data_IF_939683499944
#
_entry.id   IF_939683499944
#
_cell.length_a   1.000
_cell.length_b   1.000
_cell.length_c   1.000
_cell.angle_alpha   90.00
_cell.angle_beta   90.00
_cell.angle_gamma   90.00
#
_symmetry.space_group_name_H-M   'P 1'
#
loop_
_entity.id
_entity.type
_entity.pdbx_description
1 polymer ?
#
# COMPACT_ATOMS: atom_id res chain seq x y z
N UNK A 1 6.77 -30.94 -46.36
CA UNK A 1 5.76 -30.59 -45.60
C UNK A 1 5.50 -31.23 -44.21
N UNK A 2 6.82 -31.53 -43.45
CA UNK A 2 7.56 -31.82 -41.85
C UNK A 2 7.30 -30.89 -41.43
N UNK A 3 7.52 -29.26 -41.64
CA UNK A 3 8.05 -28.67 -40.99
C UNK A 3 6.46 -27.56 -39.96
N UNK A 4 5.71 -27.54 -40.58
CA UNK A 4 4.26 -26.30 -40.31
C UNK A 4 3.35 -27.74 -38.86
N UNK A 5 4.35 -29.14 -39.06
CA UNK A 5 3.22 -30.24 -37.89
C UNK A 5 4.22 -29.74 -36.42
N UNK A 6 4.98 -29.60 -36.39
CA UNK A 6 6.13 -29.45 -35.91
C UNK A 6 5.97 -28.24 -34.78
N UNK A 7 5.66 -26.77 -35.87
CA UNK A 7 5.64 -25.86 -34.76
C UNK A 7 4.50 -25.62 -34.27
N UNK A 8 3.10 -26.39 -34.94
CA UNK A 8 1.72 -26.41 -34.36
C UNK A 8 1.72 -27.64 -32.98
N UNK A 9 2.19 -28.63 -33.29
CA UNK A 9 2.93 -29.14 -31.58
C UNK A 9 2.88 -28.97 -30.83
N UNK A 10 4.01 -28.04 -30.95
CA UNK A 10 5.05 -26.58 -29.95
C UNK A 10 3.92 -26.08 -29.51
N UNK A 11 3.10 -25.11 -29.86
CA UNK A 11 2.15 -24.31 -29.39
C UNK A 11 1.37 -25.42 -28.52
N UNK A 12 0.73 -26.11 -29.20
CA UNK A 12 -0.55 -26.80 -28.16
C UNK A 12 0.17 -27.46 -27.28
N UNK A 13 1.53 -28.21 -27.29
CA UNK A 13 2.19 -28.76 -25.79
C UNK A 13 2.20 -26.95 -24.71
N UNK A 14 3.01 -26.13 -25.47
CA UNK A 14 3.10 -24.72 -24.16
C UNK A 14 1.63 -24.00 -23.66
N UNK A 15 0.64 -24.20 -24.44
CA UNK A 15 -1.04 -23.73 -24.19
C UNK A 15 -1.37 -24.64 -23.26
N UNK A 16 -0.38 -26.32 -22.67
CA UNK A 16 -0.84 -27.10 -22.02
C UNK A 16 -0.14 -27.14 -20.71
N UNK A 17 0.77 -26.39 -20.94
CA UNK A 17 1.66 -26.13 -19.55
C UNK A 17 1.95 -24.75 -19.18
N UNK A 18 0.85 -23.93 -19.48
CA UNK A 18 0.68 -22.76 -18.48
C UNK A 18 -0.31 -23.30 -17.57
N UNK A 19 -0.10 -23.82 -15.88
CA UNK A 19 -0.91 -24.00 -14.94
C UNK A 19 -2.15 -22.50 -15.53
N UNK A 20 -3.14 -23.35 -15.42
CA UNK A 20 -4.93 -22.64 -15.52
C UNK A 20 -4.49 -22.63 -13.37
N UNK A 21 -4.12 -21.64 -13.05
CA UNK A 21 -4.09 -21.49 -12.09
C UNK A 21 -5.77 -21.14 -11.66
N UNK A 22 -6.34 -22.57 -11.49
CA UNK A 22 -7.38 -21.72 -11.06
C UNK A 22 -7.92 -20.73 -10.14
N UNK A 23 -8.53 -19.99 -10.73
CA UNK A 23 -9.20 -19.44 -9.10
C UNK A 23 -8.99 -19.90 -8.18
N UNK A 24 -8.22 -19.45 -6.21
CA UNK A 24 -8.58 -20.42 -5.51
C UNK A 24 -10.07 -20.61 -5.11
N UNK A 25 -10.58 -21.91 -4.20
CA UNK A 25 -12.16 -21.60 -3.96
C UNK A 25 -12.86 -20.56 -3.05
N UNK A 26 -13.25 -19.75 -3.75
CA UNK A 26 -13.77 -18.59 -3.07
C UNK A 26 -14.40 -18.64 -1.66
N UNK A 27 -13.27 -18.49 -0.16
CA UNK A 27 -13.99 -18.93 0.39
C UNK A 27 -15.11 -18.18 1.55
N UNK A 28 -14.75 -16.93 1.05
CA UNK A 28 -15.96 -16.28 1.28
C UNK A 28 -17.11 -15.58 0.56
N UNK A 29 -18.92 -15.57 0.56
CA UNK A 29 -19.59 -15.56 -0.10
C UNK A 29 -19.54 -14.10 -0.16
N UNK A 30 -19.88 -13.70 -1.53
CA UNK A 30 -20.18 -12.16 -1.83
C UNK A 30 -21.60 -11.63 -0.61
N UNK A 31 -21.68 -10.37 -0.24
CA UNK A 31 -22.45 -9.71 0.46
C UNK A 31 -23.71 -9.86 -0.42
N UNK A 32 -24.84 -9.71 0.04
CA UNK A 32 -26.12 -9.45 -0.58
C UNK A 32 -26.16 -8.13 -1.13
N UNK A 33 -26.98 -8.29 -2.69
CA UNK A 33 -26.82 -7.26 -3.40
C UNK A 33 -26.71 -6.04 -3.26
N UNK A 34 -28.23 -5.75 -2.45
CA UNK A 34 -28.05 -4.71 -1.79
C UNK A 34 -27.25 -3.89 -0.69
N UNK A 35 -26.40 -4.61 -0.53
CA UNK A 35 -25.54 -3.99 0.88
C UNK A 35 -24.40 -4.17 -0.04
N UNK A 36 -24.21 -4.88 -1.08
CA UNK A 36 -22.71 -4.85 -2.02
C UNK A 36 -23.08 -3.10 -2.65
N UNK A 37 -24.02 -2.68 -3.12
CA UNK A 37 -24.54 -1.95 -3.82
C UNK A 37 -24.58 -0.37 -3.32
N UNK A 38 -24.56 -0.44 -2.16
CA UNK A 38 -24.16 0.80 -1.06
C UNK A 38 -22.67 0.49 -0.50
N UNK A 39 -21.71 -0.53 -0.36
CA UNK A 39 -20.61 -0.65 -0.46
C UNK A 39 -19.77 0.39 -2.04
N UNK A 40 -20.66 -0.16 -3.05
CA UNK A 40 -19.88 0.22 -3.96
C UNK A 40 -20.32 1.53 -4.50
N UNK A 41 -21.67 2.40 -3.90
CA UNK A 41 -21.83 3.49 -3.88
C UNK A 41 -20.46 4.67 -2.72
N UNK A 42 -20.14 4.24 -2.08
CA UNK A 42 -19.37 4.36 -0.93
C UNK A 42 -18.07 4.60 -1.76
N UNK A 43 -17.54 3.46 -2.54
CA UNK A 43 -16.59 3.23 -2.99
C UNK A 43 -16.58 4.58 -4.42
N UNK A 44 -17.38 4.61 -5.15
CA UNK A 44 -17.76 5.85 -5.92
C UNK A 44 -17.38 7.50 -5.25
N UNK A 45 -18.34 7.39 -4.31
CA UNK A 45 -18.53 9.01 -3.48
C UNK A 45 -17.55 9.32 -2.75
N UNK A 46 -16.71 8.16 -1.75
CA UNK A 46 -15.88 8.84 -0.72
C UNK A 46 -14.59 8.30 -1.27
N UNK A 47 -13.54 9.21 -1.62
CA UNK A 47 -12.02 8.90 -1.76
C UNK A 47 -11.15 7.93 -0.25
N UNK A 48 -11.86 8.53 0.61
CA UNK A 48 -11.42 8.19 2.08
C UNK A 48 -11.85 6.95 2.03
N UNK A 49 -12.85 6.37 1.84
CA UNK A 49 -13.66 5.21 1.96
C UNK A 49 -13.07 3.87 1.10
N UNK A 50 -12.53 4.76 -0.32
CA UNK A 50 -11.78 3.91 -1.35
C UNK A 50 -10.51 3.54 -0.93
N UNK A 51 -9.62 4.62 -0.51
CA UNK A 51 -8.67 4.18 0.02
C UNK A 51 -8.18 3.12 0.92
N UNK A 52 -9.15 3.25 2.41
CA UNK A 52 -9.05 1.91 2.68
C UNK A 52 -9.22 0.67 2.36
N UNK A 53 -10.59 0.67 1.54
CA UNK A 53 -10.88 -0.73 1.04
C UNK A 53 -9.71 -1.58 0.21
N UNK A 54 -9.29 -0.83 -0.85
CA UNK A 54 -7.89 -0.53 -1.81
C UNK A 54 -7.02 -1.09 -1.19
N UNK A 55 -6.42 -0.39 0.11
CA UNK A 55 -5.29 -0.79 0.82
C UNK A 55 -5.32 -2.15 1.05
N UNK A 56 -6.95 -2.56 1.96
CA UNK A 56 -7.35 -3.69 2.76
C UNK A 56 -7.28 -4.86 1.55
N UNK A 57 -7.84 -4.44 0.19
CA UNK A 57 -7.71 -5.57 -0.68
C UNK A 57 -6.06 -6.07 -1.17
N UNK A 58 -5.70 -4.98 -1.49
CA UNK A 58 -4.06 -5.01 -1.74
C UNK A 58 -3.40 -5.86 -0.53
N UNK A 59 -3.64 -5.70 0.69
CA UNK A 59 -2.78 -6.13 1.90
C UNK A 59 -3.51 -7.80 1.98
N UNK A 60 -4.81 -7.83 1.81
CA UNK A 60 -5.28 -9.50 1.68
C UNK A 60 -4.94 -10.11 0.82
N UNK A 61 -4.83 -9.61 -0.27
CA UNK A 61 -4.49 -10.47 -1.49
C UNK A 61 -2.47 -10.88 -1.44
N UNK A 62 -1.99 -9.63 -1.16
CA UNK A 62 -0.72 -10.05 -1.08
C UNK A 62 0.11 -10.60 0.12
N UNK A 63 -0.80 -10.63 1.03
CA UNK A 63 -0.89 -11.81 2.20
C UNK A 63 -0.80 -13.15 1.71
N UNK A 64 -1.74 -13.92 1.13
CA UNK A 64 -2.11 -14.91 0.30
C UNK A 64 -1.01 -15.04 -0.91
N UNK A 65 -0.85 -14.50 -1.33
CA UNK A 65 0.18 -14.14 -2.86
C UNK A 65 1.90 -14.43 -2.45
N UNK A 66 2.34 -13.80 -1.07
CA UNK A 66 3.60 -13.71 -0.28
C UNK A 66 3.24 -13.77 0.33
N UNK A 67 2.94 -15.02 1.49
CA UNK A 67 3.30 -15.39 2.62
C UNK A 67 3.92 -15.16 3.24
N UNK A 68 5.49 -15.39 2.94
CA UNK A 68 6.81 -14.55 3.83
C UNK A 68 6.76 -13.49 3.91
N UNK A 69 5.85 -12.36 3.00
CA UNK A 69 5.78 -10.88 3.38
C UNK A 69 4.21 -10.62 4.14
N UNK A 70 3.72 -11.39 4.40
CA UNK A 70 2.10 -11.31 5.11
C UNK A 70 2.95 -9.94 6.47
N UNK A 71 1.62 -9.01 6.22
CA UNK A 71 1.38 -8.18 7.15
C UNK A 71 2.61 -7.08 7.09
N UNK A 72 3.39 -7.19 6.08
CA UNK A 72 4.60 -6.48 5.95
C UNK A 72 3.75 -4.62 5.11
N UNK A 73 2.58 -4.77 4.64
CA UNK A 73 2.28 -3.59 4.06
C UNK A 73 1.24 -2.79 5.59
N UNK A 74 0.44 -3.81 6.21
CA UNK A 74 0.40 -3.20 7.71
C UNK A 74 1.30 -2.51 8.57
N UNK A 75 2.48 -2.86 8.34
CA UNK A 75 3.02 -2.76 9.46
C UNK A 75 3.45 -1.14 8.51
N UNK A 76 4.26 -1.28 7.45
CA UNK A 76 4.31 0.22 6.84
C UNK A 76 3.23 1.06 6.94
N UNK A 77 1.78 0.51 7.07
CA UNK A 77 1.04 1.83 7.13
C UNK A 77 1.19 2.39 8.75
N UNK A 78 1.29 1.52 9.70
CA UNK A 78 1.52 2.17 10.75
C UNK A 78 2.74 2.92 11.28
N UNK A 79 3.79 2.15 10.47
CA UNK A 79 4.93 3.12 10.46
C UNK A 79 4.77 4.84 10.00
N UNK A 80 3.87 4.60 8.86
CA UNK A 80 3.56 5.93 8.10
C UNK A 80 2.28 6.67 8.96
N UNK A 81 2.20 6.39 9.69
CA UNK A 81 0.67 6.63 10.54
C UNK A 81 -0.63 6.63 9.84
N UNK A 82 -0.55 6.04 8.72
CA UNK A 82 -1.31 6.18 7.75
C UNK A 82 -3.12 5.68 8.58
N UNK A 83 -4.31 6.93 8.16
CA UNK A 83 -5.35 6.37 8.70
C UNK A 83 -6.49 5.53 8.19
N UNK A 84 -5.39 4.28 7.95
CA UNK A 84 -6.38 3.24 7.29
C UNK A 84 -7.36 2.65 8.73
N UNK A 85 -8.60 2.27 8.06
CA UNK A 85 -9.77 1.68 8.66
C UNK A 85 -10.52 2.94 9.02
N UNK A 86 -10.13 4.82 9.09
CA UNK A 86 -10.78 5.46 9.82
C UNK A 86 -11.92 6.23 9.01
N UNK A 87 -11.93 5.59 7.33
CA UNK A 87 -13.19 5.93 6.81
C UNK A 87 -14.34 4.83 6.79
N UNK A 88 -13.53 3.58 7.05
CA UNK A 88 -14.51 2.46 6.63
C UNK A 88 -14.92 2.79 8.25
N UNK A 89 -14.54 3.08 9.44
CA UNK A 89 -14.96 3.57 10.54
C UNK A 89 -16.24 4.67 10.56
N UNK A 90 -15.46 5.22 10.31
CA UNK A 90 -17.14 6.44 10.11
C UNK A 90 -18.30 6.15 9.19
N UNK A 91 -18.06 4.83 7.63
CA UNK A 91 -19.12 4.53 7.02
C UNK A 91 -20.29 3.39 8.33
N UNK A 92 -19.03 3.03 8.73
CA UNK A 92 -20.03 1.67 9.84
C UNK A 92 -20.30 2.33 11.13
N UNK A 93 -19.95 3.44 11.65
CA UNK A 93 -20.79 4.65 12.43
C UNK A 93 -21.98 4.65 12.04
N UNK A 94 -22.15 5.35 10.64
CA UNK A 94 -23.31 5.99 10.58
C UNK A 94 -24.18 4.58 9.66
N UNK A 95 -23.84 3.63 9.14
CA UNK A 95 -24.67 2.62 8.79
C UNK A 95 -24.32 1.01 9.53
N UNK A 96 -24.57 0.71 10.67
CA UNK A 96 -24.22 -0.15 11.06
C UNK A 96 -24.19 -1.92 10.69
N UNK A 97 -25.62 -2.05 9.28
CA UNK A 97 -25.32 -2.68 8.77
C UNK A 97 -24.29 -3.26 7.72
N UNK A 98 -23.62 -2.26 7.13
CA UNK A 98 -22.83 -2.10 6.65
C UNK A 98 -21.02 -3.06 7.63
N UNK A 99 -21.15 -3.19 8.52
CA UNK A 99 -19.75 -3.33 9.40
C UNK A 99 -19.34 -4.77 8.72
N UNK A 100 -20.16 -5.98 9.36
CA UNK A 100 -19.74 -7.13 8.21
C UNK A 100 -19.62 -7.03 6.98
N UNK A 101 -20.10 -6.48 6.36
CA UNK A 101 -20.88 -6.55 4.46
C UNK A 101 -19.34 -6.31 4.23
N UNK A 102 -18.91 -5.37 4.57
CA UNK A 102 -17.43 -4.32 4.19
C UNK A 102 -16.30 -5.84 4.36
N UNK A 103 -16.02 -6.06 5.20
CA UNK A 103 -14.84 -6.81 5.59
C UNK A 103 -15.47 -8.36 5.03
N UNK A 104 -16.54 -8.60 4.61
CA UNK A 104 -17.03 -9.95 3.62
C UNK A 104 -16.63 -9.49 2.01
N UNK A 105 -17.35 -8.12 1.45
CA UNK A 105 -16.49 -7.85 0.44
C UNK A 105 -15.38 -7.58 -0.07
N UNK A 106 -14.24 -6.94 1.24
CA UNK A 106 -13.03 -7.27 0.80
C UNK A 106 -12.66 -8.46 0.83
N UNK A 107 -13.02 -9.45 1.35
CA UNK A 107 -12.42 -10.89 1.58
C UNK A 107 -12.76 -11.75 0.43
N UNK A 108 -13.98 -11.24 0.14
CA UNK A 108 -14.49 -12.10 -0.76
C UNK A 108 -14.09 -11.94 -2.62
N UNK A 109 -13.68 -10.35 -2.89
CA UNK A 109 -13.50 -9.80 -3.52
C UNK A 109 -11.72 -10.40 -4.00
N UNK A 110 -10.62 -10.40 -2.82
CA UNK A 110 -9.61 -10.90 -2.46
C UNK A 110 -9.31 -12.24 -2.51
N UNK A 111 -10.34 -12.95 -2.28
CA UNK A 111 -10.21 -14.63 -3.00
C UNK A 111 -10.51 -14.69 -4.44
N UNK A 112 -11.52 -13.89 -4.73
CA UNK A 112 -11.34 -14.00 -6.19
C UNK A 112 -10.78 -13.72 -7.30
N UNK A 113 -9.63 -12.71 -7.09
CA UNK A 113 -8.74 -11.98 -7.48
C UNK A 113 -7.21 -12.94 -7.61
N UNK A 114 -6.63 -13.61 -8.91
CA UNK A 114 -5.73 -13.86 -8.78
C UNK A 114 -4.26 -14.02 -8.55
N UNK A 115 -3.27 -14.17 -8.09
CA UNK A 115 -1.94 -13.81 -8.09
C UNK A 115 -1.82 -13.31 -9.06
N UNK A 116 -0.68 -12.03 -9.24
CA UNK A 116 -0.04 -11.51 -10.46
C UNK A 116 -1.41 -11.15 -11.31
N UNK A 117 -2.51 -10.88 -11.37
CA UNK A 117 -3.81 -10.43 -11.81
C UNK A 117 -3.90 -8.99 -11.18
N UNK A 118 -4.51 -8.16 -11.72
CA UNK A 118 -4.42 -6.40 -11.27
C UNK A 118 -6.02 -6.91 -10.87
N UNK A 119 -5.81 -5.59 -9.33
CA UNK A 119 -7.53 -5.73 -8.92
C UNK A 119 -8.19 -4.76 -9.65
N UNK A 120 -9.46 -5.30 -9.58
CA UNK A 120 -9.97 -4.80 -10.35
C UNK A 120 -11.44 -4.25 -9.89
N UNK A 121 -11.63 -2.87 -9.24
CA UNK A 121 -12.64 -1.75 -8.64
C UNK A 121 -14.18 -1.91 -9.21
N UNK A 122 -15.06 -2.52 -8.81
CA UNK A 122 -16.60 -1.83 -9.63
C UNK A 122 -16.27 0.36 -9.96
N UNK A 123 -16.84 0.50 -10.78
CA UNK A 123 -16.40 1.63 -11.42
C UNK A 123 -16.99 2.78 -10.18
N UNK A 124 -15.28 2.82 -10.00
CA UNK A 124 -15.12 3.96 -8.75
C UNK A 124 -14.94 5.45 -9.50
N UNK A 125 -15.87 5.66 -10.36
CA UNK A 125 -16.18 6.76 -11.12
C UNK A 125 -16.16 6.69 -12.92
N UNK A 126 -15.93 7.22 -13.05
CA UNK A 126 -15.96 7.16 -14.95
C UNK A 126 -15.05 6.50 -15.57
N UNK A 127 -14.00 5.79 -14.59
CA UNK A 127 -13.37 4.98 -15.39
C UNK A 127 -12.76 3.82 -14.07
N UNK A 128 -13.17 2.38 -14.69
CA UNK A 128 -12.46 1.34 -13.86
C UNK A 128 -11.20 1.94 -12.93
N UNK A 129 -11.20 1.54 -11.83
CA UNK A 129 -9.78 1.55 -11.39
C UNK A 129 -9.26 0.56 -11.23
N UNK A 130 -7.96 0.02 -11.61
CA UNK A 130 -7.08 -1.17 -11.99
C UNK A 130 -6.14 -0.68 -11.33
N UNK A 131 -5.55 -1.91 -9.91
CA UNK A 131 -5.19 -1.64 -9.62
C UNK A 131 -4.14 -2.72 -9.89
N UNK A 132 -2.62 -2.93 -10.10
CA UNK A 132 -1.53 -3.70 -9.69
C UNK A 132 -1.27 -3.68 -8.37
N UNK A 133 -1.35 -4.88 -7.91
CA UNK A 133 -1.22 -5.43 -6.23
C UNK A 133 0.61 -5.58 -6.34
N UNK A 134 1.48 -5.70 -6.93
CA UNK A 134 3.39 -5.49 -6.70
C UNK A 134 3.33 -4.26 -6.95
N UNK A 135 2.91 -3.30 -7.54
CA UNK A 135 3.07 -1.72 -7.82
C UNK A 135 2.85 -0.96 -7.06
N UNK A 136 1.62 -1.33 -6.47
CA UNK A 136 0.51 -0.76 -5.09
C UNK A 136 1.90 -0.96 -4.00
N UNK A 137 1.99 -1.96 -3.83
CA UNK A 137 2.94 -2.38 -2.40
C UNK A 137 4.25 -1.86 -2.90
N UNK A 138 5.45 -1.69 -3.98
CA UNK A 138 6.46 -1.29 -4.35
C UNK A 138 5.95 0.39 -4.54
N UNK A 139 4.85 1.10 -4.37
CA UNK A 139 5.00 2.53 -4.14
C UNK A 139 4.35 2.74 -2.70
N UNK A 140 4.12 2.02 -2.19
CA UNK A 140 3.58 2.08 -1.00
C UNK A 140 5.01 3.02 0.02
N UNK A 141 3.93 3.52 1.06
CA UNK A 141 2.88 3.99 1.35
C UNK A 141 1.89 5.32 0.64
N UNK A 142 2.77 5.93 -0.43
CA UNK A 142 2.40 7.04 -1.06
C UNK A 142 1.18 6.62 -2.20
N UNK A 143 1.15 5.44 -2.18
CA UNK A 143 0.27 4.53 -3.09
C UNK A 143 -1.20 4.40 -2.58
N UNK A 144 -0.99 4.69 -1.14
CA UNK A 144 -2.34 4.82 -0.25
C UNK A 144 -3.05 5.87 -0.50
N UNK A 145 -2.82 6.79 -0.89
CA UNK A 145 -3.55 8.00 -1.36
C UNK A 145 -3.99 8.16 -2.95
N UNK A 146 -3.13 7.48 -3.93
CA UNK A 146 -2.75 7.09 -5.21
C UNK A 146 -2.53 5.93 -5.78
N UNK A 147 -3.50 4.99 -5.78
CA UNK A 147 -3.49 3.66 -5.94
C UNK A 147 -2.96 3.29 -7.43
N UNK A 148 -2.67 4.23 -8.09
CA UNK A 148 -2.04 4.15 -9.39
C UNK A 148 -0.89 4.46 -9.39
N UNK A 149 -0.17 4.93 -8.58
CA UNK A 149 1.23 5.20 -8.52
C UNK A 149 2.84 4.40 -8.65
N UNK A 150 3.18 4.57 -9.69
CA UNK A 150 3.78 3.93 -10.78
C UNK A 150 5.31 4.03 -10.06
N UNK A 151 5.79 5.07 -9.26
CA UNK A 151 7.20 5.03 -9.19
C UNK A 151 7.30 4.79 -7.48
N UNK A 152 8.45 3.63 -7.17
CA UNK A 152 8.78 3.82 -5.68
C UNK A 152 9.49 5.06 -5.23
N UNK A 153 8.96 5.09 -3.69
CA UNK A 153 9.72 5.94 -3.43
C UNK A 153 10.61 7.15 -2.94
N UNK A 154 11.54 7.85 -3.50
CA UNK A 154 12.56 8.13 -4.07
C UNK A 154 13.38 8.07 -2.86
N UNK A 155 12.92 8.39 -1.25
CA UNK A 155 13.04 8.20 0.16
C UNK A 155 13.24 6.42 0.15
N UNK A 156 12.53 5.35 -0.40
CA UNK A 156 13.23 4.11 -0.47
C UNK A 156 13.85 3.28 -1.11
N UNK A 157 14.36 4.29 -2.30
CA UNK A 157 14.54 3.18 -3.67
C UNK A 157 16.09 2.45 -3.11
N UNK A 158 15.92 1.09 -3.20
CA UNK A 158 17.01 0.15 -3.22
C UNK A 158 16.64 -0.56 -1.96
N UNK A 159 15.79 -0.24 -0.97
CA UNK A 159 15.26 -1.00 -0.30
C UNK A 159 13.94 -1.81 -0.66
N UNK A 160 13.95 -3.11 -0.06
CA UNK A 160 13.03 -4.18 0.02
C UNK A 160 11.62 -3.72 1.21
N UNK A 161 10.69 -4.49 0.41
CA UNK A 161 9.58 -4.57 1.45
C UNK A 161 9.75 -4.70 2.74
N UNK A 162 10.24 -5.39 3.06
CA UNK A 162 10.62 -6.02 4.97
C UNK A 162 11.60 -4.98 5.40
N UNK A 163 12.63 -4.86 4.55
CA UNK A 163 13.93 -3.65 5.16
C UNK A 163 12.95 -2.73 5.34
N UNK A 164 11.67 -1.83 4.75
CA UNK A 164 11.26 -0.85 5.07
C UNK A 164 10.23 -1.20 6.10
N UNK A 165 9.36 -1.96 5.78
CA UNK A 165 8.67 -2.22 7.08
C UNK A 165 9.22 -2.21 8.73
N UNK A 166 10.60 -2.99 8.76
CA UNK A 166 11.51 -3.19 9.94
C UNK A 166 11.85 -1.78 10.42
N UNK A 167 12.40 -0.93 9.44
CA UNK A 167 13.24 0.59 9.49
C UNK A 167 12.18 1.16 10.82
N UNK A 168 12.73 1.38 11.68
CA UNK A 168 12.17 2.32 13.04
C UNK A 168 12.03 3.40 12.26
N UNK A 169 12.96 4.17 11.91
CA UNK A 169 13.09 5.52 11.79
C UNK A 169 12.17 6.31 10.34
N UNK A 170 11.43 5.42 9.78
CA UNK A 170 9.91 5.67 9.21
C UNK A 170 8.99 5.98 10.04
N UNK A 171 8.71 5.82 11.06
CA UNK A 171 8.34 6.51 12.33
C UNK A 171 8.52 7.83 12.45
N UNK A 172 9.63 7.88 12.52
CA UNK A 172 10.34 9.38 12.88
C UNK A 172 10.06 10.20 11.63
N UNK A 173 9.69 9.48 10.69
CA UNK A 173 10.35 10.47 9.14
C UNK A 173 8.50 10.89 8.81
N UNK A 174 7.53 9.76 9.05
CA UNK A 174 6.56 10.35 8.53
C UNK A 174 5.49 11.04 9.92
N UNK A 175 5.90 10.83 10.66
CA UNK A 175 5.74 12.02 12.23
C UNK A 175 5.74 13.61 11.57
N UNK A 176 7.28 13.63 11.07
CA UNK A 176 7.64 15.19 10.92
C UNK A 176 7.20 15.67 9.70
N UNK A 177 7.21 14.89 8.79
CA UNK A 177 6.83 14.62 7.24
C UNK A 177 5.95 14.14 7.17
N UNK A 178 4.63 14.25 7.20
CA UNK A 178 3.12 13.54 7.09
C UNK A 178 3.04 13.23 5.37
N UNK A 179 2.46 11.84 5.42
CA UNK A 179 1.87 11.81 3.72
C UNK A 179 0.26 12.17 4.06
N UNK A 180 0.44 12.89 3.39
CA UNK A 180 -1.12 13.39 2.68
C UNK A 180 -1.66 13.58 0.85
N UNK A 181 -3.22 13.77 0.73
CA UNK A 181 -3.72 14.27 -0.39
C UNK A 181 -3.05 15.82 -0.79
N UNK A 182 -2.15 15.58 -1.72
CA UNK A 182 -1.88 17.06 -2.12
C UNK A 182 -1.13 17.05 -3.36
N UNK A 183 -0.86 18.13 -3.19
CA UNK A 183 -0.29 18.78 -5.08
C UNK A 183 1.41 18.16 -5.15
N UNK A 184 1.61 17.47 -6.05
CA UNK A 184 2.49 16.41 -6.29
C UNK A 184 4.01 17.11 -6.62
N UNK A 185 3.80 18.85 -6.35
CA UNK A 185 4.89 19.62 -6.21
C UNK A 185 5.11 19.33 -4.53
N UNK A 186 4.61 19.26 -3.72
CA UNK A 186 4.82 19.32 -1.95
C UNK A 186 5.24 18.25 -2.13
N UNK A 187 4.31 16.74 -2.33
CA UNK A 187 4.85 15.42 -2.08
C UNK A 187 6.23 15.34 -2.72
N UNK A 188 6.21 15.94 -3.60
CA UNK A 188 7.96 15.94 -4.39
C UNK A 188 8.99 15.95 -3.15
N UNK A 189 8.56 17.02 -2.75
CA UNK A 189 9.56 17.86 -2.17
C UNK A 189 9.56 17.28 -0.25
N UNK A 190 8.56 17.01 -0.40
CA UNK A 190 8.38 16.14 1.61
C UNK A 190 9.16 15.02 1.04
N UNK A 191 9.01 14.37 0.43
CA UNK A 191 9.86 12.63 -0.15
C UNK A 191 11.49 12.80 -0.43
N UNK A 192 11.86 14.01 -0.79
CA UNK A 192 13.47 14.73 -0.74
C UNK A 192 13.49 14.66 0.97
N UNK A 193 12.79 15.15 1.66
CA UNK A 193 13.44 16.15 3.47
C UNK A 193 12.90 14.48 3.88
N UNK A 194 12.60 13.90 3.44
CA UNK A 194 11.75 12.47 4.18
C UNK A 194 13.21 11.60 4.24
N UNK A 195 13.93 11.23 2.78
CA UNK A 195 14.91 10.69 2.91
C UNK A 195 16.37 11.45 3.40
N UNK A 196 15.99 12.48 3.73
CA UNK A 196 17.22 13.43 4.28
C UNK A 196 17.00 13.03 5.79
N UNK A 197 15.78 13.11 6.54
CA UNK A 197 15.62 12.74 7.47
C UNK A 197 15.70 11.80 8.39
N UNK A 198 15.34 10.95 7.43
CA UNK A 198 15.85 9.29 7.83
C UNK A 198 17.28 8.89 7.76
N UNK A 199 18.44 9.49 7.35
CA UNK A 199 19.76 9.51 7.32
C UNK A 199 20.41 9.99 8.31
N UNK A 200 19.62 10.99 9.04
CA UNK A 200 20.03 11.64 10.43
C UNK A 200 19.27 10.48 11.23
N UNK A 201 18.20 10.38 11.21
CA UNK A 201 17.63 9.12 11.88
C UNK A 201 18.72 7.89 12.31
N UNK A 202 19.15 7.17 10.89
CA UNK A 202 19.56 5.99 10.66
C UNK A 202 21.23 6.52 11.28
N UNK A 203 21.80 7.64 11.43
CA UNK A 203 23.38 7.90 11.88
C UNK A 203 23.24 7.97 13.49
N UNK A 204 22.42 8.92 13.83
CA UNK A 204 22.13 9.14 15.19
C UNK A 204 21.59 7.56 15.51
N UNK A 205 21.10 6.27 15.57
CA UNK A 205 20.81 5.36 15.60
C UNK A 205 22.06 4.49 15.72
N UNK A 206 22.79 4.64 14.33
CA UNK A 206 24.58 4.27 14.39
C UNK A 206 25.29 5.08 15.97
N UNK A 207 25.15 6.31 16.00
CA UNK A 207 26.47 6.92 17.09
C UNK A 207 25.81 6.36 18.49
N UNK A 208 24.35 6.27 18.54
CA UNK A 208 24.34 6.08 20.10
C UNK A 208 24.29 4.43 20.26
N UNK A 209 23.67 3.58 19.19
CA UNK A 209 23.73 1.98 19.62
C UNK A 209 24.49 1.06 18.83
N UNK A 210 25.44 1.94 18.14
CA UNK A 210 26.30 0.96 17.01
C UNK A 210 25.63 0.40 15.66
N UNK A 211 24.78 0.13 15.81
CA UNK A 211 23.12 -0.30 14.55
C UNK A 211 22.34 0.21 14.38
N UNK A 212 21.96 0.27 13.37
CA UNK A 212 20.62 1.13 12.67
C UNK A 212 19.05 0.22 13.19
N UNK A 213 19.00 -0.96 13.55
CA UNK A 213 18.49 -1.67 14.65
C UNK A 213 17.80 -1.01 16.02
N UNK A 214 18.62 -0.46 16.44
CA UNK A 214 18.42 0.12 17.84
C UNK A 214 17.25 0.87 18.66
N UNK A 215 17.18 1.06 19.63
CA UNK A 215 15.69 1.54 19.96
C UNK A 215 15.60 3.30 19.44
N UNK A 216 14.58 3.70 19.46
CA UNK A 216 14.72 5.30 19.12
C UNK A 216 13.76 5.75 20.30
N UNK A 217 15.47 5.71 20.80
CA UNK A 217 14.93 6.33 22.45
C UNK A 217 14.95 8.01 22.43
N UNK A 218 15.04 8.83 23.78
CA UNK A 218 15.08 10.19 23.63
C UNK A 218 16.83 10.63 23.19
N UNK A 219 17.86 9.77 23.17
CA UNK A 219 18.88 10.74 22.94
C UNK A 219 19.29 10.42 21.50
N UNK A 220 18.44 9.89 21.06
CA UNK A 220 18.74 9.83 19.06
C UNK A 220 17.32 10.97 19.28
N UNK A 221 16.07 11.06 19.58
CA UNK A 221 15.80 12.33 19.39
C UNK A 221 16.08 13.37 19.58
N UNK A 222 16.57 13.16 20.79
CA UNK A 222 17.51 14.71 21.01
C UNK A 222 19.04 15.48 20.02
N UNK A 223 19.40 14.45 18.94
CA UNK A 223 20.13 13.92 18.66
C UNK A 223 19.98 14.92 17.25
N UNK A 224 18.93 14.12 16.76
CA UNK A 224 18.46 15.29 14.95
C UNK A 224 17.58 16.10 15.29
N UNK A 225 17.05 16.04 16.46
CA UNK A 225 16.03 17.47 16.84
C UNK A 225 16.44 18.75 15.36
N UNK A 226 17.80 19.63 16.21
CA UNK A 226 17.97 20.80 15.37
C UNK A 226 18.08 20.77 13.73
N UNK A 227 18.52 19.02 13.26
CA UNK A 227 18.46 19.50 11.96
C UNK A 227 17.09 18.62 11.12
N UNK A 228 16.41 17.91 12.42
CA UNK A 228 14.66 18.19 11.57
C UNK A 228 14.34 19.09 11.04
N UNK A 229 14.33 20.35 12.33
CA UNK A 229 13.77 21.39 12.23
C UNK A 229 14.17 22.22 10.95
N UNK A 230 15.09 22.06 11.12
CA UNK A 230 16.10 22.82 9.88
C UNK A 230 15.57 22.24 8.58
N UNK A 231 15.33 21.07 8.27
CA UNK A 231 14.81 20.45 7.05
C UNK A 231 13.13 20.80 7.03
N UNK A 232 12.34 20.64 7.82
CA UNK A 232 10.85 21.07 7.59
C UNK A 232 11.03 22.60 6.90
N UNK A 233 11.54 23.56 7.81
CA UNK A 233 11.84 24.96 7.78
C UNK A 233 12.37 24.98 6.00
N UNK A 234 13.33 24.50 5.57
CA UNK A 234 13.50 24.30 4.05
C UNK A 234 12.62 24.06 3.09
N UNK A 235 11.27 23.71 3.57
CA UNK A 235 10.19 24.04 2.91
C UNK A 235 9.41 24.41 2.49
N UNK A 236 8.73 25.05 1.43
CA UNK A 236 7.95 26.24 1.12
C UNK A 236 6.87 26.17 2.36
N UNK A 237 6.65 27.54 2.48
CA UNK A 237 5.49 27.07 3.42
C UNK A 237 3.90 26.69 3.52
N UNK A 238 3.35 26.34 1.95
CA UNK A 238 2.79 25.71 1.63
C UNK A 238 2.84 24.26 1.93
N UNK A 239 4.18 23.60 1.83
CA UNK A 239 4.40 22.39 1.46
C UNK A 239 5.14 22.05 3.24
N UNK A 240 5.58 22.93 3.95
CA UNK A 240 5.43 22.41 5.53
C UNK A 240 4.49 21.90 5.78
#
# INVERSE_FOLDING_TARGET
MGAALLLGAALLVWQRWTPQVRPPPVAFPAPIPALQADIERHLREDRAFRDDVVFLLVATVRDRCVPAEAGVLARMANRAALPVLGAISAVTAQDRRLDRPIYQYIQHRADSTACGEPLQLPDAGQRRLQVDVEQYARSFPDSYYDPTHSTAPRDFAGHSLVERAGDACNSVVYSVLPLGPGDWRCSMLRATARRHVRKLCEGELQRQHGSTGGELDMAVGQGMQGAVVATIAALPEGCR
#
